data_IF_068634876593
#
_entry.id   IF_068634876593
#
_cell.length_a   1.000
_cell.length_b   1.000
_cell.length_c   1.000
_cell.angle_alpha   90.00
_cell.angle_beta   90.00
_cell.angle_gamma   90.00
#
_symmetry.space_group_name_H-M   'P 1'
#
loop_
_entity.id
_entity.type
_entity.pdbx_description
1 polymer ?
#
# COMPACT_ATOMS: atom_id res chain seq x y z
N UNK A 1 -24.15 -7.53 36.30
CA UNK A 1 -24.32 -6.83 35.80
C UNK A 1 -24.12 -5.59 35.92
N UNK A 2 -22.52 -4.97 35.68
CA UNK A 2 -22.10 -4.00 35.40
C UNK A 2 -21.84 -2.92 33.58
N UNK A 3 -22.26 -2.28 34.16
CA UNK A 3 -22.93 -1.28 33.15
C UNK A 3 -21.24 -0.64 32.85
N UNK A 4 -20.43 -1.35 31.63
CA UNK A 4 -19.16 -0.58 31.24
C UNK A 4 -19.30 0.81 30.44
N UNK A 5 -18.73 1.96 31.32
CA UNK A 5 -18.69 3.13 30.25
C UNK A 5 -18.60 3.20 28.81
N UNK A 6 -19.11 3.75 27.66
CA UNK A 6 -18.87 4.32 26.80
C UNK A 6 -17.54 4.45 26.68
N UNK A 7 -17.08 3.19 24.91
CA UNK A 7 -16.00 3.78 24.27
C UNK A 7 -15.14 5.32 23.93
N UNK A 8 -13.84 4.94 23.76
CA UNK A 8 -13.37 6.63 23.34
C UNK A 8 -13.81 7.21 22.56
N UNK A 9 -13.84 8.36 21.79
CA UNK A 9 -13.90 8.60 20.68
C UNK A 9 -12.61 8.83 19.97
N UNK A 10 -11.74 8.32 19.16
CA UNK A 10 -10.76 8.52 18.52
C UNK A 10 -10.99 9.79 17.62
N UNK A 11 -10.36 10.66 18.01
CA UNK A 11 -10.12 12.05 17.15
C UNK A 11 -9.16 11.59 16.03
N UNK A 12 -9.04 11.65 15.09
CA UNK A 12 -8.17 11.81 14.06
C UNK A 12 -8.04 12.76 14.08
N UNK A 13 -6.10 13.63 14.22
CA UNK A 13 -6.08 14.82 14.22
C UNK A 13 -5.04 15.38 13.06
N UNK A 14 -5.06 16.22 12.04
CA UNK A 14 -4.25 16.16 11.06
C UNK A 14 -2.51 16.47 11.32
N UNK A 15 -2.07 16.07 12.64
CA UNK A 15 -0.83 16.73 13.00
C UNK A 15 0.43 16.24 11.80
N UNK A 16 0.27 15.33 10.80
CA UNK A 16 1.09 15.09 9.72
C UNK A 16 0.82 16.14 8.24
N UNK A 17 -0.20 17.10 8.26
CA UNK A 17 -0.46 17.99 6.82
C UNK A 17 0.39 19.18 6.96
N UNK A 18 1.18 18.45 5.72
CA UNK A 18 2.16 20.30 5.68
C UNK A 18 1.20 21.32 4.97
N UNK A 19 1.76 22.41 5.08
CA UNK A 19 0.84 23.65 4.52
C UNK A 19 0.45 23.56 2.99
N UNK A 20 0.32 22.72 2.72
CA UNK A 20 -0.51 22.58 0.91
C UNK A 20 -0.89 23.61 0.67
N UNK A 21 -1.03 24.37 -0.54
CA UNK A 21 -1.37 25.88 -1.42
C UNK A 21 -2.61 26.12 -0.89
N UNK A 22 -3.07 27.46 -1.15
CA UNK A 22 -4.47 27.67 -1.49
C UNK A 22 -5.30 27.32 -1.97
N UNK A 23 -4.82 26.36 -3.35
CA UNK A 23 -5.57 25.81 -4.48
C UNK A 23 -6.84 24.25 -3.64
N UNK A 24 -5.46 23.81 -2.91
CA UNK A 24 -6.26 22.54 -2.24
C UNK A 24 -7.01 22.55 -0.95
N UNK A 25 -8.10 23.30 -0.61
CA UNK A 25 -8.58 23.35 0.24
C UNK A 25 -9.81 22.50 0.52
N UNK A 26 -10.48 22.85 -0.68
CA UNK A 26 -11.86 22.26 -0.89
C UNK A 26 -11.62 20.42 -1.66
N UNK A 27 -10.73 20.50 -1.80
CA UNK A 27 -10.28 19.13 -2.56
C UNK A 27 -9.83 18.32 -1.40
N UNK A 28 -9.18 18.86 -0.66
CA UNK A 28 -8.64 17.87 0.84
C UNK A 28 -10.04 17.39 1.64
N UNK A 29 -10.89 18.66 1.85
CA UNK A 29 -12.04 18.05 2.80
C UNK A 29 -12.78 17.09 2.00
N UNK A 30 -12.82 17.02 0.71
CA UNK A 30 -13.58 15.67 0.00
C UNK A 30 -12.98 14.69 -0.22
N UNK A 31 -11.27 14.48 -0.13
CA UNK A 31 -11.00 13.05 0.41
C UNK A 31 -10.65 13.20 1.69
N UNK A 32 -10.91 13.70 2.46
CA UNK A 32 -10.83 13.11 3.96
C UNK A 32 -12.34 12.55 4.13
N UNK A 33 -13.27 13.20 3.41
CA UNK A 33 -14.63 12.57 3.51
C UNK A 33 -14.98 11.43 2.56
N UNK A 34 -14.12 10.99 1.43
CA UNK A 34 -13.80 9.87 0.80
C UNK A 34 -13.53 8.87 1.74
N UNK A 35 -11.55 9.17 2.45
CA UNK A 35 -11.19 8.36 3.60
C UNK A 35 -12.20 7.93 4.49
N UNK A 36 -13.12 8.52 5.14
CA UNK A 36 -13.74 8.46 6.28
C UNK A 36 -15.19 6.97 5.45
N UNK A 37 -15.46 7.70 4.23
CA UNK A 37 -16.78 6.97 3.92
C UNK A 37 -15.93 5.20 3.61
N UNK A 38 -15.22 5.28 3.03
CA UNK A 38 -14.12 4.49 2.75
C UNK A 38 -13.82 3.14 3.64
N UNK A 39 -13.19 3.97 4.51
CA UNK A 39 -13.15 3.27 6.00
C UNK A 39 -13.99 2.34 6.88
N UNK A 40 -15.33 3.25 6.86
CA UNK A 40 -16.50 2.95 7.40
C UNK A 40 -17.30 1.70 6.54
N UNK A 41 -17.26 1.55 5.39
CA UNK A 41 -17.52 1.06 4.55
C UNK A 41 -16.43 -0.38 4.57
N UNK A 42 -15.43 -0.53 4.48
CA UNK A 42 -14.62 -1.06 4.66
C UNK A 42 -14.96 -2.21 6.02
N UNK A 43 -14.96 -1.36 7.25
CA UNK A 43 -15.41 -1.72 8.91
C UNK A 43 -16.39 -2.56 8.69
N UNK A 44 -17.71 -2.20 8.08
CA UNK A 44 -18.79 -2.63 7.79
C UNK A 44 -18.93 -3.82 7.10
N UNK A 45 -17.87 -4.11 5.66
CA UNK A 45 -17.26 -5.45 4.83
C UNK A 45 -17.00 -6.47 6.08
N UNK A 46 -15.88 -5.92 6.59
CA UNK A 46 -15.24 -6.74 7.75
C UNK A 46 -16.15 -7.44 8.78
N UNK A 47 -17.22 -6.84 9.03
CA UNK A 47 -18.04 -7.55 10.15
C UNK A 47 -18.73 -8.67 9.97
N UNK A 48 -18.71 -8.94 7.87
CA UNK A 48 -19.22 -10.06 7.57
C UNK A 48 -18.07 -11.21 6.89
N UNK A 49 -17.11 -11.11 7.97
CA UNK A 49 -15.70 -12.03 7.80
C UNK A 49 -15.29 -12.27 9.25
N UNK A 50 -14.14 -13.45 8.97
CA UNK A 50 -13.93 -14.05 10.54
C UNK A 50 -12.23 -13.00 10.95
N UNK A 51 -11.98 -11.72 10.17
CA UNK A 51 -10.89 -10.72 10.61
C UNK A 51 -11.43 -10.07 11.72
N UNK A 52 -10.82 -10.09 12.80
CA UNK A 52 -10.77 -9.67 13.95
C UNK A 52 -10.76 -7.89 13.43
N UNK A 53 -11.82 -7.46 12.85
CA UNK A 53 -11.46 -6.03 13.06
C UNK A 53 -12.39 -5.35 13.27
N UNK A 54 -12.29 -3.72 14.12
CA UNK A 54 -13.23 -3.14 15.50
C UNK A 54 -14.86 -3.14 14.50
N UNK A 55 -15.36 -3.03 14.96
CA UNK A 55 -17.40 -3.05 15.06
C UNK A 55 -16.95 -1.37 14.79
N UNK A 56 -17.75 -1.20 13.14
CA UNK A 56 -18.20 0.50 12.79
C UNK A 56 -19.80 0.34 13.24
N UNK A 57 -19.69 1.47 14.23
CA UNK A 57 -21.03 2.24 14.65
C UNK A 57 -21.32 3.11 13.99
N UNK A 58 -21.08 4.01 13.75
CA UNK A 58 -21.24 5.17 12.70
C UNK A 58 -20.21 6.13 12.21
N UNK A 59 -20.76 7.25 11.60
CA UNK A 59 -19.51 8.51 10.79
C UNK A 59 -20.17 9.40 11.17
N UNK A 60 -19.27 10.27 11.38
CA UNK A 60 -19.68 11.38 10.36
C UNK A 60 -18.83 12.64 9.78
N UNK A 61 -18.97 13.25 8.93
CA UNK A 61 -18.27 14.46 7.96
C UNK A 61 -18.70 15.75 8.39
N UNK A 62 -17.63 16.53 8.77
CA UNK A 62 -16.93 18.06 8.93
C UNK A 62 -18.30 18.27 8.49
N UNK A 63 -18.66 18.44 6.76
CA UNK A 63 -19.57 19.62 5.82
C UNK A 63 -20.83 19.05 6.06
N UNK A 64 -21.07 17.72 6.99
CA UNK A 64 -22.63 17.60 6.86
C UNK A 64 -23.17 18.53 8.11
N UNK A 65 -24.86 19.22 7.84
CA UNK A 65 -25.33 19.51 8.64
C UNK A 65 -25.83 19.44 9.29
N UNK A 66 -26.06 17.72 9.81
CA UNK A 66 -26.42 16.68 11.02
C UNK A 66 -25.26 16.56 11.81
N UNK A 67 -23.93 16.66 11.06
CA UNK A 67 -22.90 16.53 11.94
C UNK A 67 -22.91 17.47 13.20
N UNK A 68 -23.41 17.12 13.92
CA UNK A 68 -23.03 18.28 15.34
C UNK A 68 -21.70 18.36 16.20
N UNK A 69 -20.90 17.03 15.69
CA UNK A 69 -19.29 17.38 16.26
C UNK A 69 -18.55 18.29 15.77
N UNK A 70 -19.17 18.71 14.52
CA UNK A 70 -18.36 19.68 13.66
C UNK A 70 -16.93 19.30 13.12
N UNK A 71 -16.48 17.83 13.05
CA UNK A 71 -15.43 17.28 12.32
C UNK A 71 -15.38 15.88 11.91
N UNK A 72 -14.86 15.58 10.88
CA UNK A 72 -14.95 14.55 10.31
C UNK A 72 -14.68 13.33 11.20
N UNK A 73 -15.41 12.38 11.66
CA UNK A 73 -15.16 11.03 12.72
C UNK A 73 -15.16 9.67 12.35
N UNK A 74 -15.40 8.69 12.79
CA UNK A 74 -16.03 7.46 12.57
C UNK A 74 -16.16 6.67 14.57
N UNK A 75 -16.95 6.44 14.71
CA UNK A 75 -17.49 5.85 15.73
C UNK A 75 -17.35 3.97 15.49
N UNK A 76 -16.17 3.59 16.58
CA UNK A 76 -15.92 2.21 16.40
C UNK A 76 -15.52 1.67 17.72
N UNK A 77 -15.63 0.09 17.84
CA UNK A 77 -14.96 -0.38 18.61
C UNK A 77 -13.62 -0.06 19.13
N UNK A 78 -13.56 -0.09 20.68
CA UNK A 78 -12.10 -0.11 21.33
C UNK A 78 -11.60 -1.62 21.50
N UNK A 79 -10.33 -2.02 20.84
CA UNK A 79 -9.95 -3.28 20.63
C UNK A 79 -9.00 -3.17 21.67
N UNK A 80 -9.28 -4.70 21.98
CA UNK A 80 -8.32 -5.23 23.46
C UNK A 80 -6.94 -5.47 23.25
N UNK A 81 -6.14 -5.21 23.63
CA UNK A 81 -4.93 -6.08 23.71
C UNK A 81 -4.10 -4.86 23.71
N UNK A 82 -2.67 -4.66 22.93
CA UNK A 82 -1.67 -3.98 22.71
C UNK A 82 -1.12 -4.28 21.34
N UNK A 83 -0.85 -2.71 20.63
CA UNK A 83 -0.27 -2.72 19.32
C UNK A 83 1.33 -3.66 19.20
N UNK A 84 1.47 -4.41 18.34
CA UNK A 84 2.65 -5.38 18.32
C UNK A 84 3.40 -4.18 17.40
N UNK A 85 4.28 -4.37 18.24
CA UNK A 85 5.63 -3.59 18.14
C UNK A 85 7.01 -4.44 17.20
N UNK A 86 6.81 -5.57 16.66
CA UNK A 86 7.40 -6.64 15.91
C UNK A 86 8.71 -7.30 17.17
N UNK A 87 8.18 -6.79 18.43
CA UNK A 87 9.06 -7.57 19.11
C UNK A 87 8.29 -8.83 20.40
N UNK A 88 9.54 -9.53 20.72
CA UNK A 88 8.33 -10.72 21.34
C UNK A 88 8.27 -10.16 22.58
N UNK A 89 8.02 -11.49 23.72
CA UNK A 89 7.70 -10.46 25.57
C UNK A 89 8.92 -9.96 25.57
N UNK A 90 10.24 -10.25 25.55
CA UNK A 90 11.20 -9.80 25.97
C UNK A 90 12.15 -8.89 25.24
N UNK A 91 11.56 -8.13 24.42
CA UNK A 91 12.26 -7.32 23.26
C UNK A 91 13.18 -7.79 22.54
N UNK A 92 13.50 -8.76 22.28
CA UNK A 92 13.97 -9.39 21.25
C UNK A 92 12.87 -9.80 20.18
N UNK A 93 13.57 -9.75 18.55
CA UNK A 93 12.89 -10.12 17.49
C UNK A 93 13.04 -11.67 17.78
N UNK A 94 11.97 -12.43 18.15
CA UNK A 94 11.84 -13.73 18.32
C UNK A 94 11.34 -14.37 17.00
N UNK A 95 11.97 -14.72 16.07
CA UNK A 95 12.03 -15.37 14.33
C UNK A 95 11.22 -16.54 14.72
N UNK A 96 10.94 -17.53 16.06
CA UNK A 96 9.98 -18.68 15.91
C UNK A 96 9.09 -18.66 16.56
N UNK A 97 8.35 -17.21 16.81
CA UNK A 97 7.39 -17.35 17.72
C UNK A 97 5.81 -17.30 17.09
N UNK A 98 5.45 -16.74 16.13
CA UNK A 98 4.49 -16.31 15.89
C UNK A 98 3.92 -16.53 14.50
N UNK A 99 4.35 -17.08 13.44
CA UNK A 99 3.93 -17.68 12.68
C UNK A 99 2.61 -18.28 12.49
N UNK A 100 2.30 -18.72 13.34
CA UNK A 100 0.97 -19.89 13.49
C UNK A 100 -0.17 -18.75 12.91
N UNK A 101 -0.37 -17.58 14.17
CA UNK A 101 -1.13 -16.54 13.63
C UNK A 101 -1.64 -15.99 12.93
N UNK A 102 -0.59 -15.54 12.37
CA UNK A 102 -0.50 -14.70 11.24
C UNK A 102 -1.55 -15.20 9.67
N UNK A 103 -1.94 -16.28 9.70
CA UNK A 103 -2.36 -17.27 8.62
C UNK A 103 -3.62 -17.26 8.97
N UNK A 104 -4.13 -16.67 10.20
CA UNK A 104 -5.55 -16.92 10.58
C UNK A 104 -6.28 -15.73 9.87
N UNK A 105 -5.65 -14.83 9.37
CA UNK A 105 -5.82 -13.63 8.77
C UNK A 105 -5.89 -13.52 7.02
N UNK A 106 -5.35 -14.40 6.45
CA UNK A 106 -5.26 -14.61 5.00
C UNK A 106 -6.02 -16.15 4.91
N UNK A 107 -7.31 -16.26 5.11
CA UNK A 107 -7.98 -17.06 4.52
C UNK A 107 -9.09 -16.43 3.33
N UNK A 108 -8.20 -16.33 2.04
CA UNK A 108 -8.60 -15.61 0.89
C UNK A 108 -10.87 -16.08 0.80
N UNK A 109 -11.35 -15.05 1.25
CA UNK A 109 -12.50 -14.97 0.45
C UNK A 109 -13.00 -14.00 -0.32
N UNK A 110 -12.90 -14.67 -1.13
CA UNK A 110 -13.14 -14.15 -2.76
C UNK A 110 -14.57 -13.15 -2.31
N UNK A 111 -14.30 -11.67 -2.79
CA UNK A 111 -14.88 -10.84 -2.66
C UNK A 111 -16.14 -11.34 -3.31
N UNK A 112 -17.88 -10.52 -3.52
CA UNK A 112 -18.85 -10.60 -3.89
C UNK A 112 -18.48 -9.91 -5.70
N UNK A 113 -19.10 -10.87 -6.48
CA UNK A 113 -18.52 -10.70 -7.83
C UNK A 113 -18.70 -8.72 -8.35
N UNK A 114 -18.59 -8.08 -7.96
CA UNK A 114 -18.78 -6.74 -7.92
C UNK A 114 -17.60 -6.30 -7.17
N UNK A 115 -16.52 -5.60 -7.33
CA UNK A 115 -15.72 -5.01 -6.38
C UNK A 115 -16.15 -3.67 -6.56
N UNK A 116 -16.59 -3.30 -4.97
CA UNK A 116 -17.12 -2.28 -5.31
C UNK A 116 -16.10 -1.15 -5.10
N UNK A 117 -16.10 0.22 -6.02
CA UNK A 117 -14.86 1.10 -6.22
C UNK A 117 -13.65 1.15 -4.70
N UNK A 118 -12.41 0.73 -5.16
CA UNK A 118 -11.19 0.67 -4.82
C UNK A 118 -10.89 2.33 -5.02
N UNK A 119 -10.54 2.94 -4.10
CA UNK A 119 -9.66 4.21 -4.08
C UNK A 119 -8.20 3.92 -3.46
N UNK A 120 -7.23 4.10 -4.40
CA UNK A 120 -6.16 3.59 -3.74
C UNK A 120 -5.64 5.03 -2.94
N UNK A 121 -5.85 5.00 -1.49
CA UNK A 121 -5.55 5.35 -0.24
C UNK A 121 -3.76 5.37 0.42
N UNK A 122 -2.95 6.04 0.57
CA UNK A 122 -2.10 6.00 1.40
C UNK A 122 -1.85 7.77 1.98
N UNK A 123 -0.77 7.71 2.89
CA UNK A 123 -0.32 9.23 2.80
C UNK A 123 0.12 10.16 1.51
N UNK A 124 0.62 9.04 0.95
CA UNK A 124 1.33 9.81 -0.35
C UNK A 124 -0.15 10.11 -1.68
N UNK A 125 -0.86 9.15 -1.61
CA UNK A 125 -2.04 9.45 -2.21
C UNK A 125 -3.49 10.21 -1.86
N UNK A 126 -3.14 10.97 -0.28
CA UNK A 126 -4.42 11.53 -0.22
C UNK A 126 -4.79 12.86 -1.37
N UNK A 127 -4.01 12.82 -2.61
CA UNK A 127 -3.74 13.59 -3.51
C UNK A 127 -4.47 12.75 -5.01
N UNK A 128 -4.36 11.72 -4.79
CA UNK A 128 -5.07 10.64 -5.51
C UNK A 128 -6.44 11.02 -5.80
N UNK A 129 -6.76 10.81 -7.11
CA UNK A 129 -8.60 10.64 -7.45
C UNK A 129 -8.91 9.05 -6.94
N UNK A 130 -10.27 9.20 -6.23
CA UNK A 130 -10.53 7.57 -6.52
C UNK A 130 -11.05 6.96 -8.14
N UNK A 131 -10.33 6.00 -8.27
CA UNK A 131 -9.91 5.04 -9.39
C UNK A 131 -10.84 3.30 -8.88
N UNK A 132 -11.13 2.94 -10.32
CA UNK A 132 -11.47 1.96 -10.63
C UNK A 132 -13.37 1.78 -10.70
N UNK A 133 -14.20 0.80 -10.64
CA UNK A 133 -13.60 -0.77 -10.51
C UNK A 133 -12.67 -1.21 -11.65
N UNK A 134 -11.25 -2.02 -11.18
CA UNK A 134 -10.86 -2.20 -12.41
C UNK A 134 -11.17 -3.84 -12.45
N UNK A 135 -11.03 -4.41 -13.95
CA UNK A 135 -11.35 -5.34 -14.04
C UNK A 135 -10.23 -6.28 -14.25
N UNK A 136 -8.96 -6.11 -14.43
CA UNK A 136 -7.77 -6.98 -14.79
C UNK A 136 -6.98 -6.41 -13.80
N UNK A 137 -5.79 -6.94 -13.07
CA UNK A 137 -4.60 -6.50 -12.09
C UNK A 137 -3.82 -5.79 -13.27
N UNK A 138 -3.81 -5.49 -14.81
CA UNK A 138 -2.90 -4.73 -15.76
C UNK A 138 -3.57 -3.42 -15.73
N UNK A 139 -4.82 -3.33 -15.33
CA UNK A 139 -5.50 -1.80 -15.34
C UNK A 139 -5.55 -1.22 -14.13
N UNK A 140 -5.19 -2.13 -13.10
CA UNK A 140 -4.97 -2.02 -11.51
C UNK A 140 -3.40 -1.04 -11.63
N UNK A 141 -2.50 -1.82 -11.64
CA UNK A 141 -1.35 -1.30 -11.69
C UNK A 141 -1.16 -0.10 -12.83
N UNK A 142 -1.52 -0.25 -13.60
CA UNK A 142 -1.52 1.34 -14.61
C UNK A 142 -2.31 2.55 -14.23
N UNK A 143 -2.94 2.60 -13.70
CA UNK A 143 -3.65 3.50 -12.87
C UNK A 143 -3.26 3.99 -11.80
N UNK A 144 -2.17 3.30 -10.79
CA UNK A 144 -1.32 3.72 -10.16
C UNK A 144 -0.50 3.92 -10.64
N UNK A 145 0.69 3.97 -11.41
CA UNK A 145 0.99 4.09 -12.23
C UNK A 145 0.88 5.22 -12.92
N UNK A 146 0.10 5.84 -14.14
CA UNK A 146 -0.34 7.14 -14.64
C UNK A 146 -0.65 8.08 -13.25
N UNK A 147 -1.62 7.79 -12.32
CA UNK A 147 -1.78 8.56 -11.35
C UNK A 147 -0.30 9.59 -10.59
N UNK A 148 0.54 8.70 -10.48
CA UNK A 148 1.84 9.20 -10.01
C UNK A 148 2.34 10.10 -11.37
N UNK A 149 2.54 9.99 -12.45
CA UNK A 149 3.11 10.19 -13.01
C UNK A 149 2.00 11.52 -13.17
N UNK A 150 0.77 11.81 -13.43
CA UNK A 150 0.20 13.05 -13.34
C UNK A 150 0.75 13.74 -12.56
N UNK A 151 0.75 13.69 -11.21
CA UNK A 151 1.47 14.31 -9.87
C UNK A 151 2.73 15.01 -10.31
N UNK A 152 3.22 14.03 -10.49
CA UNK A 152 5.10 14.53 -10.80
C UNK A 152 4.70 15.29 -11.49
N UNK A 153 4.10 15.72 -12.98
CA UNK A 153 3.89 16.12 -13.72
C UNK A 153 3.42 17.69 -13.60
N UNK A 154 2.53 17.74 -12.14
CA UNK A 154 1.80 19.00 -11.77
C UNK A 154 2.52 19.41 -10.27
N UNK A 155 4.02 18.68 -10.91
CA UNK A 155 4.74 19.07 -9.22
C UNK A 155 4.39 19.12 -8.14
N UNK A 156 3.89 17.95 -7.79
CA UNK A 156 3.23 17.96 -6.49
C UNK A 156 3.44 15.90 -6.17
N UNK A 157 4.44 15.24 -6.86
CA UNK A 157 5.62 14.83 -6.25
C UNK A 157 6.68 14.87 -6.92
N UNK A 158 7.76 14.83 -5.62
CA UNK A 158 8.62 14.74 -6.05
C UNK A 158 9.60 15.82 -6.62
N UNK A 159 9.47 17.11 -6.09
CA UNK A 159 9.55 18.20 -6.58
C UNK A 159 11.01 18.53 -6.87
N UNK A 160 11.80 18.22 -5.62
CA UNK A 160 13.40 18.21 -6.02
C UNK A 160 13.76 17.73 -6.89
N UNK A 161 13.61 16.27 -7.94
CA UNK A 161 14.34 15.48 -9.36
C UNK A 161 12.61 15.09 -9.59
N UNK A 162 12.05 16.07 -10.50
CA UNK A 162 10.31 15.37 -10.89
C UNK A 162 11.04 14.82 -12.55
N UNK A 163 11.91 15.33 -13.14
CA UNK A 163 12.52 14.56 -14.02
C UNK A 163 12.85 13.12 -14.40
N UNK A 164 13.74 12.42 -13.03
CA UNK A 164 14.24 11.49 -12.90
C UNK A 164 13.33 10.49 -12.01
N UNK A 165 12.01 11.27 -11.56
CA UNK A 165 11.01 10.31 -10.75
C UNK A 165 9.97 9.93 -11.52
N UNK A 166 10.17 10.82 -12.97
CA UNK A 166 9.12 10.46 -13.93
C UNK A 166 9.94 8.98 -14.92
N UNK A 167 10.77 9.30 -15.25
CA UNK A 167 11.70 8.52 -15.43
C UNK A 167 11.32 6.99 -15.02
N UNK A 168 11.55 6.92 -13.44
CA UNK A 168 11.84 5.58 -13.13
C UNK A 168 10.07 5.04 -13.26
N UNK A 169 9.26 6.05 -12.92
CA UNK A 169 7.55 5.18 -13.15
C UNK A 169 7.14 5.07 -15.20
N UNK A 170 7.93 6.10 -15.74
CA UNK A 170 8.37 5.25 -17.06
C UNK A 170 8.50 4.02 -17.29
N UNK A 171 9.95 3.32 -16.50
CA UNK A 171 10.26 2.42 -16.02
C UNK A 171 9.36 1.12 -15.70
N UNK A 172 8.34 1.41 -14.38
CA UNK A 172 7.84 0.77 -13.53
C UNK A 172 6.77 0.58 -14.42
N UNK A 173 6.14 1.52 -15.45
CA UNK A 173 5.03 1.35 -16.45
C UNK A 173 5.40 0.46 -17.52
N UNK A 174 6.70 -0.11 -17.86
CA UNK A 174 7.00 -0.82 -18.88
C UNK A 174 6.80 -2.14 -18.23
N UNK A 175 6.98 -2.61 -17.12
CA UNK A 175 6.64 -3.38 -16.50
C UNK A 175 5.88 -4.22 -15.92
N UNK A 176 4.72 -3.28 -16.03
CA UNK A 176 3.69 -3.87 -15.45
C UNK A 176 2.76 -5.17 -16.37
N UNK A 177 3.28 -5.18 -17.47
CA UNK A 177 2.78 -7.14 -18.27
C UNK A 177 3.78 -7.70 -17.61
N UNK A 178 4.90 -8.05 -16.56
CA UNK A 178 5.93 -9.04 -15.81
C UNK A 178 5.07 -8.73 -14.67
N UNK A 179 4.33 -8.14 -14.01
CA UNK A 179 3.55 -7.92 -12.72
C UNK A 179 1.87 -8.43 -12.88
N UNK A 180 1.78 -8.75 -13.79
CA UNK A 180 0.10 -9.33 -14.48
C UNK A 180 -0.07 -10.58 -14.54
N UNK A 181 0.71 -11.20 -15.81
CA UNK A 181 1.50 -12.12 -16.09
C UNK A 181 1.17 -13.26 -15.11
N UNK A 182 1.02 -13.38 -14.11
CA UNK A 182 1.18 -14.26 -13.12
C UNK A 182 -0.03 -15.05 -12.75
N UNK A 183 -1.53 -14.69 -13.25
CA UNK A 183 -3.05 -15.14 -13.31
C UNK A 183 -2.43 -16.66 -14.24
N UNK A 184 -3.15 -18.17 -13.47
CA UNK A 184 -3.19 -19.30 -13.66
C UNK A 184 -3.98 -18.81 -15.29
N UNK A 185 -3.05 -19.48 -15.69
CA UNK A 185 -2.98 -19.54 -17.72
C UNK A 185 -4.19 -20.39 -17.89
N UNK A 186 -4.80 -21.01 -17.70
CA UNK A 186 -6.10 -21.99 -17.67
C UNK A 186 -7.48 -21.16 -17.35
N UNK A 187 -7.60 -20.23 -16.81
CA UNK A 187 -9.10 -19.65 -16.63
C UNK A 187 -9.34 -18.29 -17.33
N UNK A 188 -10.61 -18.60 -18.16
CA UNK A 188 -11.03 -17.66 -18.93
C UNK A 188 -12.60 -16.99 -17.75
N UNK A 189 -11.51 -16.94 -16.16
CA UNK A 189 -12.06 -16.21 -15.25
C UNK A 189 -11.72 -14.58 -15.08
N UNK A 190 -12.88 -13.62 -14.42
CA UNK A 190 -12.62 -12.36 -14.31
C UNK A 190 -11.48 -12.65 -12.99
N UNK A 191 -10.05 -11.81 -13.49
CA UNK A 191 -9.35 -11.83 -12.29
C UNK A 191 -10.25 -11.66 -10.53
N UNK A 192 -9.47 -12.50 -9.50
CA UNK A 192 -10.06 -12.08 -8.25
C UNK A 192 -9.35 -11.00 -7.53
N UNK A 193 -9.88 -10.14 -6.95
CA UNK A 193 -9.61 -9.13 -6.17
C UNK A 193 -9.65 -9.48 -4.73
N UNK A 194 -8.77 -9.00 -3.99
CA UNK A 194 -8.75 -9.18 -2.45
C UNK A 194 -8.80 -7.56 -1.73
N UNK A 195 -9.40 -7.87 -0.34
CA UNK A 195 -8.83 -6.54 0.55
C UNK A 195 -7.38 -6.76 0.94
N UNK A 196 -7.07 -5.87 1.41
CA UNK A 196 -5.64 -5.43 1.67
C UNK A 196 -5.53 -4.41 2.65
N UNK A 197 -5.06 -4.36 3.72
CA UNK A 197 -4.55 -3.60 4.70
C UNK A 197 -3.40 -3.06 4.18
N UNK A 198 -2.76 -1.96 3.46
CA UNK A 198 -2.08 -1.32 2.82
C UNK A 198 -0.70 -1.55 4.03
N UNK A 199 -1.07 -0.32 4.75
CA UNK A 199 -0.03 0.07 5.75
C UNK A 199 0.27 -0.84 6.97
N UNK A 200 1.07 -2.18 6.12
CA UNK A 200 0.54 -3.19 6.41
C UNK A 200 2.34 -3.78 7.71
N UNK A 201 2.73 -2.52 8.06
CA UNK A 201 4.24 -2.89 8.45
C UNK A 201 3.81 -3.16 10.47
N UNK A 202 2.85 -4.22 10.66
CA UNK A 202 2.68 -4.57 11.79
C UNK A 202 2.23 -3.72 12.88
N UNK A 203 2.43 -2.49 13.04
CA UNK A 203 1.67 -1.52 14.08
C UNK A 203 0.54 -1.43 13.64
N UNK A 204 -0.16 -2.25 13.14
CA UNK A 204 -2.04 -2.24 13.14
C UNK A 204 -2.34 -3.21 14.24
N UNK A 205 -1.28 -4.63 14.29
CA UNK A 205 -2.06 -5.52 14.72
C UNK A 205 -1.76 -5.30 16.26
N UNK A 206 -3.62 -5.89 16.70
CA UNK A 206 -3.54 -5.80 18.43
C UNK A 206 -2.95 -6.57 18.61
N UNK A 207 -1.95 -7.44 19.60
CA UNK A 207 -2.24 -8.60 20.39
C UNK A 207 -1.93 -8.78 21.75
N UNK A 208 -2.44 -9.73 21.91
CA UNK A 208 -2.67 -10.17 23.68
C UNK A 208 -1.59 -10.45 24.85
N UNK A 209 -1.41 -10.81 26.02
CA UNK A 209 -0.08 -10.90 26.72
C UNK A 209 0.40 -12.17 25.82
N UNK A 210 -0.25 -13.17 25.20
CA UNK A 210 0.48 -14.71 24.49
C UNK A 210 0.89 -14.38 22.61
N UNK A 211 0.70 -13.17 22.87
CA UNK A 211 1.24 -12.66 21.22
C UNK A 211 0.05 -12.82 20.47
N UNK A 212 -1.17 -13.81 20.73
CA UNK A 212 -2.19 -13.67 19.90
C UNK A 212 -2.81 -12.40 18.87
N UNK A 213 -3.28 -12.33 17.50
CA UNK A 213 -3.97 -11.43 17.06
C UNK A 213 -5.07 -11.11 17.55
N UNK A 214 -5.59 -10.23 18.21
CA UNK A 214 -7.32 -10.09 18.69
C UNK A 214 -7.49 -8.81 18.07
N UNK A 215 -6.71 -8.28 17.03
CA UNK A 215 -7.37 -7.08 16.72
C UNK A 215 -6.84 -6.67 15.50
N UNK A 216 -7.32 -5.90 14.52
CA UNK A 216 -6.66 -5.30 13.29
C UNK A 216 -7.11 -4.12 12.83
N UNK A 217 -6.09 -3.54 13.28
CA UNK A 217 -6.97 -1.48 13.56
C UNK A 217 -6.45 -0.89 12.28
N UNK A 218 -6.70 0.12 11.55
CA UNK A 218 -6.43 1.12 10.57
C UNK A 218 -6.72 0.93 9.41
N UNK A 219 -7.55 0.84 9.20
CA UNK A 219 -8.32 0.21 7.86
C UNK A 219 -8.67 1.18 6.76
N UNK A 220 -8.21 2.60 7.10
CA UNK A 220 -8.40 3.62 6.29
C UNK A 220 -7.42 3.30 4.60
N UNK A 221 -6.72 2.90 4.68
CA UNK A 221 -5.69 2.69 3.84
C UNK A 221 -6.01 1.47 3.11
N UNK A 222 -7.31 0.49 3.36
CA UNK A 222 -7.47 -0.80 2.44
C UNK A 222 -7.86 -0.60 1.47
N UNK A 223 -7.43 -1.15 0.55
CA UNK A 223 -7.73 -0.84 -0.67
C UNK A 223 -7.94 -2.50 -1.23
N UNK A 224 -8.89 -2.82 -2.55
CA UNK A 224 -8.93 -4.40 -3.16
C UNK A 224 -8.04 -4.40 -4.20
N UNK A 225 -7.34 -5.09 -4.15
CA UNK A 225 -6.12 -5.61 -4.81
C UNK A 225 -6.38 -7.21 -5.55
N UNK A 226 -5.12 -7.37 -6.66
CA UNK A 226 -4.58 -8.79 -7.62
C UNK A 226 -4.17 -9.97 -6.34
N UNK A 227 -4.82 -11.04 -6.35
CA UNK A 227 -4.02 -11.84 -5.67
C UNK A 227 -2.52 -11.70 -5.01
N UNK A 228 -2.34 -11.18 -6.40
CA UNK A 228 -0.50 -11.16 -5.97
C UNK A 228 0.01 -10.05 -5.09
N UNK A 229 -0.67 -9.07 -4.75
CA UNK A 229 -0.51 -8.16 -4.23
C UNK A 229 -1.23 -8.13 -2.66
N UNK A 230 -2.20 -8.70 -2.90
CA UNK A 230 -2.64 -9.15 -1.56
C UNK A 230 -2.07 -10.30 -1.09
N UNK A 231 -1.75 -11.28 -1.47
CA UNK A 231 -0.89 -12.60 -0.69
C UNK A 231 0.80 -12.64 -1.11
N UNK A 232 1.40 -11.58 -1.81
CA UNK A 232 2.50 -11.60 -2.16
C UNK A 232 3.37 -10.78 -0.62
N UNK A 233 4.86 -10.85 -1.01
CA UNK A 233 5.96 -10.12 -0.14
C UNK A 233 5.45 -8.67 0.19
N UNK A 234 4.98 -8.33 1.34
CA UNK A 234 5.00 -7.02 1.60
C UNK A 234 5.97 -6.34 3.01
N UNK A 235 5.19 -5.60 3.31
CA UNK A 235 6.12 -4.35 4.52
C UNK A 235 6.35 -5.14 5.81
N UNK A 236 5.17 -6.10 6.36
CA UNK A 236 5.25 -7.02 7.55
C UNK A 236 6.39 -7.72 7.44
N UNK A 237 6.87 -8.27 5.95
CA UNK A 237 7.94 -9.27 6.00
C UNK A 237 8.81 -8.83 5.07
N UNK A 238 9.05 -7.87 5.48
CA UNK A 238 10.33 -6.87 4.54
C UNK A 238 11.26 -6.53 5.77
N UNK A 239 12.55 -6.47 5.62
CA UNK A 239 13.38 -5.87 6.04
C UNK A 239 13.62 -4.48 5.45
N UNK A 240 13.48 -3.23 6.04
CA UNK A 240 13.34 -2.01 6.04
C UNK A 240 14.69 -1.41 5.33
N UNK A 241 16.12 -1.80 6.27
CA UNK A 241 17.40 -1.99 5.94
C UNK A 241 17.40 -2.37 4.43
N UNK A 242 17.56 -3.77 4.33
CA UNK A 242 17.64 -4.35 3.39
C UNK A 242 16.43 -3.63 2.10
N UNK A 243 15.78 -3.23 2.09
CA UNK A 243 15.00 -2.22 1.10
C UNK A 243 15.85 -0.79 0.55
N UNK A 244 16.10 -0.05 1.81
CA UNK A 244 16.73 1.22 1.69
C UNK A 244 18.33 0.96 1.36
N UNK A 245 18.76 -0.58 0.59
CA UNK A 245 20.21 -0.53 0.62
C UNK A 245 20.08 -1.28 -0.75
N UNK A 246 19.07 -1.65 -1.62
CA UNK A 246 18.73 -1.91 -2.46
C UNK A 246 19.06 -3.55 -2.75
N UNK A 247 19.09 -4.17 -1.49
CA UNK A 247 18.81 -5.72 -2.12
C UNK A 247 17.16 -5.89 -2.26
N UNK A 248 17.63 -6.63 -3.28
CA UNK A 248 16.75 -7.85 -3.83
C UNK A 248 16.26 -9.17 -3.96
N UNK A 249 15.88 -9.54 -2.52
CA UNK A 249 15.64 -10.96 -2.19
C UNK A 249 14.51 -11.07 -1.50
N UNK A 250 14.05 -12.21 -1.57
CA UNK A 250 13.17 -12.96 -0.58
C UNK A 250 13.83 -12.63 1.14
N UNK A 251 13.30 -12.29 1.86
CA UNK A 251 13.30 -12.32 3.63
C UNK A 251 13.63 -13.66 3.62
N UNK A 252 14.18 -14.02 4.90
CA UNK A 252 13.54 -14.92 6.09
C UNK A 252 12.09 -14.95 6.62
N UNK A 253 11.65 -13.92 6.38
CA UNK A 253 10.15 -13.73 7.06
C UNK A 253 8.85 -14.13 5.88
N UNK A 254 9.21 -13.79 4.64
CA UNK A 254 8.88 -14.38 3.23
C UNK A 254 8.91 -15.44 3.29
N UNK A 255 9.90 -16.21 3.22
CA UNK A 255 10.45 -17.73 3.67
C UNK A 255 9.45 -18.14 4.28
N UNK A 256 9.60 -18.41 5.72
CA UNK A 256 8.49 -18.09 6.99
C UNK A 256 7.09 -18.43 6.23
N UNK A 257 6.57 -17.21 6.17
CA UNK A 257 5.13 -17.08 5.78
C UNK A 257 4.58 -18.18 4.57
N UNK A 258 5.35 -18.39 3.58
CA UNK A 258 5.59 -19.21 2.58
C UNK A 258 4.92 -20.80 3.36
N UNK A 259 6.02 -21.43 3.77
CA UNK A 259 6.30 -22.36 4.65
C UNK A 259 5.33 -23.02 5.58
N UNK A 260 4.79 -21.79 6.22
CA UNK A 260 3.11 -21.78 7.41
C UNK A 260 2.24 -21.61 6.23
N UNK A 261 1.97 -21.11 5.36
CA UNK A 261 0.92 -20.98 4.38
C UNK A 261 0.85 -22.49 3.76
N UNK A 262 2.01 -22.95 3.06
CA UNK A 262 1.94 -24.47 2.77
C UNK A 262 1.52 -25.76 3.87
N UNK A 263 2.31 -25.63 5.00
CA UNK A 263 1.74 -26.31 5.96
C UNK A 263 0.32 -26.52 6.43
N UNK A 264 -0.50 -25.28 6.07
CA UNK A 264 -1.99 -24.90 6.37
C UNK A 264 -2.64 -25.43 5.03
N UNK A 265 -2.36 -26.20 4.38
CA UNK A 265 -2.37 -26.70 2.36
C UNK A 265 -2.93 -25.27 1.70
N UNK A 266 -2.62 -24.41 2.07
CA UNK A 266 -2.61 -22.64 1.08
C UNK A 266 -1.54 -22.87 0.31
N UNK A 267 -1.60 -24.07 -0.96
CA UNK A 267 -0.40 -23.83 -1.57
C UNK A 267 -0.20 -22.94 -2.19
N UNK A 268 -1.22 -22.60 -3.27
CA UNK A 268 -1.13 -21.66 -4.26
C UNK A 268 -0.54 -20.54 -3.65
N UNK A 269 -1.34 -20.21 -2.44
CA UNK A 269 -0.74 -18.67 -1.54
C UNK A 269 0.82 -18.39 -1.47
N UNK A 270 1.47 -19.60 -1.05
CA UNK A 270 2.68 -19.88 -0.59
C UNK A 270 3.47 -20.07 -1.95
N UNK A 271 3.06 -20.30 -2.82
CA UNK A 271 3.56 -20.06 -4.18
C UNK A 271 3.95 -18.92 -4.35
N UNK A 272 2.73 -17.87 -4.53
CA UNK A 272 2.61 -16.32 -4.50
C UNK A 272 3.68 -15.69 -3.75
N UNK A 273 3.99 -16.04 -2.07
CA UNK A 273 4.31 -15.40 -1.45
C UNK A 273 5.87 -15.94 -1.95
N UNK A 274 6.31 -16.71 -2.18
CA UNK A 274 7.51 -17.34 -3.29
C UNK A 274 8.37 -16.79 -4.17
N UNK A 275 7.32 -16.36 -4.86
CA UNK A 275 7.92 -16.24 -6.13
C UNK A 275 8.73 -14.90 -6.74
N UNK A 276 8.64 -13.56 -6.39
CA UNK A 276 9.64 -12.64 -6.19
C UNK A 276 8.94 -11.33 -5.30
N UNK A 277 10.06 -10.53 -5.25
CA UNK A 277 9.67 -8.98 -4.78
C UNK A 277 8.84 -8.08 -5.53
N UNK A 278 8.82 -8.15 -6.92
CA UNK A 278 8.49 -7.15 -7.63
C UNK A 278 7.29 -5.78 -7.28
N UNK A 279 6.53 -6.84 -6.93
CA UNK A 279 5.31 -5.41 -6.32
C UNK A 279 5.50 -5.31 -4.73
N UNK A 280 6.52 -5.69 -4.14
CA UNK A 280 6.76 -4.85 -3.34
C UNK A 280 7.87 -3.81 -3.34
N UNK A 281 8.67 -3.87 -4.41
CA UNK A 281 9.32 -2.83 -5.22
C UNK A 281 8.35 -1.86 -5.84
N UNK A 282 7.54 -2.72 -6.51
CA UNK A 282 6.75 -1.43 -7.44
C UNK A 282 5.94 -0.28 -6.73
N UNK A 283 5.61 -0.48 -5.44
CA UNK A 283 4.78 -0.11 -4.59
C UNK A 283 5.52 1.17 -3.90
N UNK A 284 6.77 0.42 -3.39
CA UNK A 284 7.76 1.19 -2.14
C UNK A 284 9.11 1.42 -3.09
N UNK A 285 9.40 1.72 -4.12
CA UNK A 285 10.59 1.82 -4.78
C UNK A 285 11.32 3.13 -4.79
N UNK A 286 10.38 4.49 -4.32
CA UNK A 286 10.72 5.61 -4.42
C UNK A 286 10.30 6.40 -3.41
N UNK A 287 11.06 6.47 -2.39
CA UNK A 287 10.53 7.59 -0.70
C UNK A 287 10.31 8.73 -0.92
N UNK A 288 9.61 10.09 -0.81
CA UNK A 288 9.29 11.04 -0.84
C UNK A 288 10.21 11.93 -0.49
N UNK A 289 11.05 11.26 0.85
CA UNK A 289 11.50 12.45 1.81
C UNK A 289 13.08 12.09 1.64
N UNK A 290 14.01 11.62 0.48
CA UNK A 290 14.94 11.09 -0.04
C UNK A 290 15.42 11.95 -1.37
N UNK A 291 16.48 12.76 -1.18
CA UNK A 291 17.05 13.42 -2.30
C UNK A 291 16.90 12.25 -3.38
N UNK A 292 17.81 13.03 -5.01
CA UNK A 292 17.52 11.96 -6.15
C UNK A 292 19.37 11.35 -5.73
N UNK A 293 20.05 11.82 -4.50
CA UNK A 293 21.67 10.53 -4.86
C UNK A 293 20.95 9.84 -3.60
N UNK A 294 20.17 9.58 -2.73
CA UNK A 294 19.70 8.77 -1.72
C UNK A 294 18.88 7.73 -1.67
N UNK A 295 18.21 8.06 -3.13
CA UNK A 295 17.14 7.30 -4.10
C UNK A 295 18.05 6.27 -4.29
N UNK A 296 19.25 6.50 -4.84
CA UNK A 296 19.80 5.78 -5.98
C UNK A 296 20.13 4.34 -5.32
N UNK A 297 20.12 3.49 -4.35
CA UNK A 297 20.47 2.34 -4.00
C UNK A 297 18.60 1.60 -3.90
N UNK A 298 17.81 2.15 -3.62
CA UNK A 298 16.11 1.95 -3.73
C UNK A 298 16.12 1.87 -5.40
N UNK A 299 16.86 2.59 -6.58
CA UNK A 299 16.73 2.64 -8.04
C UNK A 299 17.13 1.17 -8.62
N UNK A 300 18.45 0.83 -7.64
CA UNK A 300 19.11 -0.39 -7.82
C UNK A 300 18.07 -1.64 -7.24
N UNK A 301 17.71 -1.58 -6.26
CA UNK A 301 16.67 -2.73 -5.65
C UNK A 301 15.37 -2.41 -6.99
N UNK A 302 14.89 -1.50 -7.81
CA UNK A 302 13.74 -1.56 -8.24
C UNK A 302 14.31 -2.43 -9.65
N UNK A 303 15.96 -2.22 -10.22
CA UNK A 303 16.33 -2.83 -11.26
C UNK A 303 16.78 -3.86 -11.20
N UNK A 304 16.72 -4.27 -10.71
CA UNK A 304 17.26 -5.88 -9.54
C UNK A 304 15.83 -6.29 -9.61
N UNK A 305 15.16 -6.53 -8.80
CA UNK A 305 13.69 -6.80 -8.83
C UNK A 305 13.39 -7.27 -10.21
N UNK A 306 13.72 -5.98 -11.34
CA UNK A 306 12.74 -6.78 -12.99
C UNK A 306 14.03 -7.22 -13.27
N UNK A 307 14.77 -7.40 -13.04
CA UNK A 307 16.17 -8.49 -13.95
C UNK A 307 17.58 -7.65 -14.51
N UNK A 308 16.69 -6.30 -14.47
CA UNK A 308 18.25 -5.45 -14.68
C UNK A 308 19.33 -5.28 -13.79
N UNK A 309 20.90 -5.61 -14.40
CA UNK A 309 21.92 -5.48 -13.78
C UNK A 309 22.15 -3.91 -12.82
N UNK A 310 22.06 -4.46 -11.67
CA UNK A 310 21.78 -3.83 -10.56
C UNK A 310 23.09 -2.56 -9.88
N UNK A 311 24.04 -2.78 -11.49
CA UNK A 311 25.43 -1.85 -11.71
C UNK A 311 25.33 -1.46 -12.90
N UNK A 312 24.11 -0.87 -13.31
CA UNK A 312 23.88 -0.25 -14.34
C UNK A 312 24.36 1.36 -14.33
N UNK A 313 24.79 1.95 -14.88
CA UNK A 313 25.58 3.33 -14.63
C UNK A 313 23.73 4.51 -14.63
N UNK A 314 24.00 5.08 -13.40
CA UNK A 314 22.47 5.92 -13.29
C UNK A 314 22.79 6.79 -14.19
N UNK A 315 23.75 7.22 -14.86
CA UNK A 315 24.06 8.48 -16.32
C UNK A 315 23.22 7.83 -17.83
N UNK A 316 24.01 6.78 -17.95
CA UNK A 316 23.27 5.95 -19.39
C UNK A 316 22.23 5.91 -19.01
N UNK A 317 21.86 5.25 -18.13
CA UNK A 317 19.88 4.76 -17.84
C UNK A 317 19.15 5.80 -18.16
N UNK A 318 19.44 6.77 -17.41
CA UNK A 318 18.85 8.13 -17.91
C UNK A 318 18.45 8.58 -19.52
N UNK A 319 20.16 9.00 -19.68
CA UNK A 319 20.03 9.16 -20.98
C UNK A 319 19.19 8.24 -22.08
N UNK A 320 19.30 6.80 -21.95
CA UNK A 320 18.57 5.64 -22.32
C UNK A 320 17.19 6.18 -22.64
N UNK A 321 16.79 6.18 -20.98
CA UNK A 321 15.31 6.79 -20.94
C UNK A 321 14.88 7.80 -21.37
N UNK A 322 15.53 8.97 -21.34
CA UNK A 322 15.31 10.20 -22.19
C UNK A 322 15.40 10.20 -23.60
N UNK A 323 16.29 9.29 -24.39
CA UNK A 323 15.94 8.99 -25.77
C UNK A 323 14.81 8.29 -26.26
N UNK A 324 14.75 7.06 -25.09
CA UNK A 324 13.34 6.36 -25.67
C UNK A 324 11.99 7.05 -25.30
N UNK A 325 11.74 7.77 -24.58
CA UNK A 325 10.90 9.02 -24.03
C UNK A 325 10.47 10.40 -24.78
N UNK A 326 11.98 10.70 -25.82
CA UNK A 326 11.32 12.19 -26.02
C UNK A 326 10.20 12.86 -26.78
N UNK A 327 9.05 11.50 -26.92
CA UNK A 327 7.46 12.06 -27.94
C UNK A 327 6.85 11.90 -26.23
N UNK A 328 7.12 12.03 -25.10
CA UNK A 328 6.41 12.24 -24.20
C UNK A 328 6.13 13.65 -23.69
N UNK A 329 5.12 13.78 -24.11
CA UNK A 329 4.61 15.55 -24.12
C UNK A 329 4.66 15.82 -22.82
N UNK A 330 4.39 15.10 -21.68
CA UNK A 330 4.21 15.40 -19.92
C UNK A 330 6.04 15.19 -19.59
N UNK A 331 6.64 14.63 -20.03
CA UNK A 331 7.97 14.05 -20.09
C UNK A 331 8.67 15.70 -20.35
N UNK A 332 8.69 15.91 -21.20
CA UNK A 332 9.41 17.71 -22.06
C UNK A 332 8.86 18.51 -21.67
N UNK A 333 7.36 18.65 -21.08
CA UNK A 333 6.91 19.98 -20.26
C UNK A 333 7.62 19.76 -18.84
N UNK A 334 7.88 18.86 -18.31
CA UNK A 334 8.47 18.67 -16.80
C UNK A 334 10.14 19.12 -16.74
N UNK A 335 11.00 18.79 -18.31
CA UNK A 335 12.29 19.19 -17.96
C UNK A 335 12.37 20.50 -19.40
N UNK A 336 11.09 21.22 -19.40
CA UNK A 336 11.00 22.47 -20.03
C UNK A 336 10.83 23.33 -18.37
N UNK A 337 10.19 23.19 -17.33
CA UNK A 337 9.91 23.92 -16.04
C UNK A 337 11.09 23.60 -15.22
N UNK A 338 11.70 22.35 -15.07
CA UNK A 338 12.61 22.31 -14.13
C UNK A 338 13.90 22.23 -14.61
N UNK A 339 14.24 22.00 -16.07
CA UNK A 339 15.38 21.16 -16.65
C UNK A 339 16.05 20.40 -16.06
N UNK A 340 16.24 19.56 -17.14
CA UNK A 340 16.80 17.87 -17.43
C UNK A 340 16.97 17.21 -16.04
N UNK A 341 17.39 18.12 -14.81
CA UNK A 341 17.93 17.55 -13.37
C UNK A 341 19.08 16.86 -13.60
N UNK A 342 19.85 16.34 -12.61
CA UNK A 342 21.55 15.93 -12.28
C UNK A 342 21.71 14.22 -12.60
#
# INVERSE_FOLDING_TARGET
>A
MRDRPPTSVGTWSPHGLRQLSPRMNSSVESRIDYLVRSEYATLKFLETTTVPAPRAFDFGIAGDTDNKVGVSYILMEEMAGRTWNMQGPHGKRSADGNDKERSRISSPRSLPSKPIVSAVASDRFLVLSPSGPFATAKDYYTSFVEQNMALIADGQLFPSFPVNAYLVFLFLKSQIPNLASTANRNIETTEQFYIKHVDDKGDHLMVDDELNIVGIIDWQMARVVPANEAFGPSLVTAEMGDIYNGVSSLTVHDHGLARFLKAKGEDDLADIMRKDEKLRRFFFGLDVDFSWNETLLLIRGIWAAFGMDKNTDRKVWKTDMLDQHMHDERLMNIIDSFGAGP
#
